data_IF_211465679255
#
_entry.id   IF_211465679255
#
_cell.length_a   1.000
_cell.length_b   1.000
_cell.length_c   1.000
_cell.angle_alpha   90.00
_cell.angle_beta   90.00
_cell.angle_gamma   90.00
#
_symmetry.space_group_name_H-M   'P 1'
#
loop_
_entity.id
_entity.type
_entity.pdbx_description
1 polymer ?
#
# COMPACT_ATOMS: atom_id res chain seq x y z
N UNK A 1 -17.97 32.52 -2.10
CA UNK A 1 -17.99 31.01 -1.69
C UNK A 1 -18.40 31.62 -0.05
N UNK A 2 -19.63 30.70 0.60
CA UNK A 2 -19.42 30.76 2.00
C UNK A 2 -19.58 29.06 2.15
N UNK A 3 -18.49 28.72 3.12
CA UNK A 3 -17.97 26.75 3.87
C UNK A 3 -19.13 26.46 3.90
N UNK A 4 -20.27 27.06 4.66
CA UNK A 4 -21.30 26.30 5.30
C UNK A 4 -22.58 26.13 4.09
N UNK A 5 -22.48 26.96 2.79
CA UNK A 5 -23.37 26.03 1.92
C UNK A 5 -22.90 24.87 1.20
N UNK A 6 -21.21 25.26 0.78
CA UNK A 6 -20.70 24.28 0.35
C UNK A 6 -20.99 22.76 0.87
N UNK A 7 -21.16 22.47 2.75
CA UNK A 7 -21.67 21.43 3.30
C UNK A 7 -23.41 20.95 3.52
N UNK A 8 -24.33 22.13 3.08
CA UNK A 8 -25.34 22.11 2.82
C UNK A 8 -25.22 21.13 1.85
N UNK A 9 -24.94 21.61 0.36
CA UNK A 9 -24.87 20.98 -0.59
C UNK A 9 -24.83 19.93 -0.46
N UNK A 10 -23.52 19.58 0.07
CA UNK A 10 -23.14 17.89 0.26
C UNK A 10 -24.03 17.19 1.18
N UNK A 11 -24.71 17.85 2.51
CA UNK A 11 -25.61 17.10 3.34
C UNK A 11 -26.90 16.78 2.49
N UNK A 12 -26.95 17.56 1.43
CA UNK A 12 -28.91 17.45 1.34
C UNK A 12 -28.40 16.51 -0.35
N UNK A 13 -27.32 16.01 -0.47
CA UNK A 13 -27.32 15.61 -1.42
C UNK A 13 -27.34 16.30 -3.06
N UNK A 14 -27.00 17.46 -3.05
CA UNK A 14 -26.91 18.38 -4.15
C UNK A 14 -25.23 17.93 -4.83
N UNK A 15 -25.60 18.62 -5.99
CA UNK A 15 -23.99 18.96 -6.95
C UNK A 15 -23.29 20.50 -6.29
N UNK A 16 -22.48 20.32 -6.10
CA UNK A 16 -21.15 21.51 -5.47
C UNK A 16 -20.79 22.09 -6.62
N UNK A 17 -20.91 24.01 -7.01
CA UNK A 17 -20.60 24.12 -7.58
C UNK A 17 -18.71 24.20 -8.01
N UNK A 18 -18.26 23.54 -8.84
CA UNK A 18 -16.79 22.59 -8.63
C UNK A 18 -15.26 23.72 -8.53
N UNK A 19 -15.95 25.00 -8.82
CA UNK A 19 -15.25 26.53 -8.91
C UNK A 19 -14.98 26.58 -6.72
N UNK A 20 -16.16 26.39 -6.67
CA UNK A 20 -16.65 26.73 -4.97
C UNK A 20 -15.79 25.77 -3.92
N UNK A 21 -15.96 24.29 -4.95
CA UNK A 21 -15.56 23.53 -3.93
C UNK A 21 -13.72 23.63 -3.87
N UNK A 22 -13.22 23.85 -5.62
CA UNK A 22 -11.68 24.12 -5.44
C UNK A 22 -11.37 25.03 -4.50
N UNK A 23 -12.31 25.98 -3.95
CA UNK A 23 -11.70 27.04 -3.43
C UNK A 23 -11.69 26.68 -1.59
N UNK A 24 -12.73 26.43 -1.59
CA UNK A 24 -13.18 25.42 -0.20
C UNK A 24 -11.81 24.71 0.03
N UNK A 25 -11.05 23.77 -0.08
CA UNK A 25 -10.12 23.06 -0.74
C UNK A 25 -8.86 23.80 -0.42
N UNK A 26 -8.56 24.60 -1.47
CA UNK A 26 -7.40 25.60 -1.30
C UNK A 26 -7.56 26.18 0.23
N UNK A 27 -8.72 27.10 0.55
CA UNK A 27 -8.45 27.30 1.56
C UNK A 27 -8.46 27.18 3.06
N UNK A 28 -8.84 25.85 2.87
CA UNK A 28 -8.68 24.37 4.03
C UNK A 28 -7.06 24.78 4.20
N UNK A 29 -6.49 24.63 3.07
CA UNK A 29 -5.26 24.05 3.36
C UNK A 29 -4.27 25.41 3.98
N UNK A 30 -4.63 26.25 3.40
CA UNK A 30 -4.40 27.55 3.78
C UNK A 30 -4.68 27.68 5.92
N UNK A 31 -6.07 27.46 6.04
CA UNK A 31 -6.00 27.21 7.73
C UNK A 31 -7.25 28.36 7.27
N UNK A 32 -8.07 28.78 6.48
CA UNK A 32 -9.14 29.73 6.06
C UNK A 32 -10.09 29.28 6.81
N UNK A 33 -10.20 28.08 6.16
CA UNK A 33 -11.37 26.64 6.62
C UNK A 33 -11.46 26.00 8.11
N UNK A 34 -11.62 26.00 9.13
CA UNK A 34 -11.43 25.19 10.20
C UNK A 34 -11.77 23.87 10.04
N UNK A 35 -10.94 23.29 10.84
CA UNK A 35 -11.36 21.71 10.88
C UNK A 35 -12.65 20.63 11.17
N UNK A 36 -13.50 21.72 11.83
CA UNK A 36 -14.90 21.27 11.96
C UNK A 36 -15.84 21.56 10.84
N UNK A 37 -15.57 22.14 9.73
CA UNK A 37 -16.24 22.33 8.88
C UNK A 37 -15.62 21.35 8.28
N UNK A 38 -14.43 21.56 7.75
CA UNK A 38 -13.98 20.42 6.61
C UNK A 38 -14.49 18.81 7.44
N UNK A 39 -14.34 18.80 8.80
CA UNK A 39 -14.85 17.32 9.31
C UNK A 39 -16.53 17.35 8.86
N UNK A 40 -17.19 17.96 8.92
CA UNK A 40 -18.85 18.17 8.32
C UNK A 40 -18.60 17.76 7.14
N UNK A 41 -17.85 18.45 6.19
CA UNK A 41 -17.82 18.03 4.93
C UNK A 41 -17.62 16.78 4.21
N UNK A 42 -16.27 16.24 4.94
CA UNK A 42 -16.46 14.49 4.77
C UNK A 42 -17.11 13.84 5.67
N UNK A 43 -17.83 14.31 6.38
CA UNK A 43 -18.68 13.37 6.88
C UNK A 43 -20.25 13.01 5.55
N UNK A 44 -20.08 14.35 5.49
CA UNK A 44 -21.73 14.53 4.17
C UNK A 44 -20.82 13.55 2.95
N UNK A 45 -19.61 13.89 2.64
CA UNK A 45 -19.14 13.20 1.32
C UNK A 45 -19.05 11.45 1.79
N UNK A 46 -19.07 11.68 3.11
CA UNK A 46 -19.05 9.95 3.00
C UNK A 46 -20.54 9.26 2.97
N UNK A 47 -21.46 9.79 3.80
CA UNK A 47 -22.85 9.72 3.82
C UNK A 47 -23.89 9.56 2.21
N UNK A 48 -23.46 10.55 1.09
CA UNK A 48 -23.73 10.80 -0.22
C UNK A 48 -23.10 10.82 -1.09
N UNK A 49 -21.62 10.30 -0.87
CA UNK A 49 -20.89 10.50 -1.84
C UNK A 49 -20.58 11.90 -2.76
N UNK A 50 -19.62 11.41 -3.68
CA UNK A 50 -19.19 12.95 -4.98
C UNK A 50 -20.03 11.95 -6.26
N UNK A 51 -20.06 13.04 -7.18
CA UNK A 51 -20.21 12.87 -8.57
C UNK A 51 -18.40 12.54 -9.01
N UNK A 52 -18.59 12.23 -10.14
CA UNK A 52 -16.98 11.78 -11.05
C UNK A 52 -16.35 13.46 -11.09
N UNK A 53 -16.96 14.44 -11.01
CA UNK A 53 -16.54 15.66 -11.32
C UNK A 53 -16.01 16.47 -10.13
N UNK A 54 -16.57 16.20 -9.60
CA UNK A 54 -16.61 16.63 -7.65
C UNK A 54 -15.26 15.90 -7.44
N UNK A 55 -15.12 14.77 -7.55
CA UNK A 55 -14.13 13.61 -7.32
C UNK A 55 -12.64 14.00 -7.97
N UNK A 56 -13.05 14.31 -9.03
CA UNK A 56 -11.32 14.96 -10.08
C UNK A 56 -11.63 16.38 -9.71
N UNK A 57 -12.08 17.12 -9.94
CA UNK A 57 -12.14 18.66 -8.44
C UNK A 57 -11.35 18.54 -7.09
N UNK A 58 -11.73 17.52 -6.47
CA UNK A 58 -11.25 17.36 -4.98
C UNK A 58 -9.51 16.89 -5.55
N UNK A 59 -9.54 15.87 -6.48
CA UNK A 59 -8.34 15.04 -6.31
C UNK A 59 -7.42 16.36 -6.40
N UNK A 60 -7.72 16.97 -7.92
CA UNK A 60 -6.97 18.18 -8.84
C UNK A 60 -6.90 19.46 -7.64
N UNK A 61 -7.41 20.27 -6.59
CA UNK A 61 -7.83 21.12 -5.78
C UNK A 61 -6.69 20.59 -4.56
N UNK A 62 -6.09 19.34 -3.98
CA UNK A 62 -5.99 18.46 -3.44
C UNK A 62 -4.32 18.76 -4.36
N UNK A 63 -3.80 18.37 -5.49
CA UNK A 63 -2.67 18.50 -5.92
C UNK A 63 -2.24 19.53 -5.77
N UNK A 64 -2.82 20.53 -6.48
CA UNK A 64 -2.78 22.12 -6.12
C UNK A 64 -2.49 23.23 -5.27
N UNK A 65 -2.58 22.75 -4.11
CA UNK A 65 -2.01 23.17 -2.64
C UNK A 65 -0.77 22.92 -2.65
N UNK A 66 -0.12 22.42 -3.33
CA UNK A 66 1.05 22.27 -2.68
C UNK A 66 2.33 22.21 -3.90
N UNK A 67 3.41 21.67 -3.96
CA UNK A 67 4.27 21.53 -4.99
C UNK A 67 3.80 20.48 -5.65
N UNK A 68 4.21 20.27 -6.81
CA UNK A 68 4.68 19.41 -7.81
C UNK A 68 5.85 18.61 -8.45
N UNK A 69 6.61 17.46 -7.93
CA UNK A 69 7.60 16.77 -9.30
C UNK A 69 7.46 17.31 -10.30
N UNK A 70 9.08 17.45 -11.00
CA UNK A 70 8.70 16.91 -12.21
C UNK A 70 10.24 15.92 -12.61
N UNK A 71 9.78 15.06 -13.52
CA UNK A 71 11.14 14.21 -13.97
C UNK A 71 11.25 14.32 -15.53
N UNK A 72 10.78 15.47 -16.13
CA UNK A 72 11.09 15.94 -17.66
C UNK A 72 12.34 15.62 -18.05
N UNK A 73 12.97 15.67 -17.44
CA UNK A 73 14.66 15.91 -17.97
C UNK A 73 15.15 14.28 -18.00
N UNK A 74 14.28 13.14 -17.62
CA UNK A 74 14.45 11.82 -17.55
C UNK A 74 14.01 10.81 -19.03
N UNK A 75 14.78 10.58 -19.83
CA UNK A 75 13.79 9.71 -20.91
C UNK A 75 12.79 9.12 -20.74
N UNK A 76 12.56 8.76 -19.93
CA UNK A 76 11.68 7.55 -19.16
C UNK A 76 10.34 8.46 -18.21
N UNK A 77 9.57 8.23 -18.21
CA UNK A 77 8.40 8.98 -17.60
C UNK A 77 8.42 8.13 -16.19
N UNK A 78 8.05 8.83 -15.30
CA UNK A 78 7.65 7.97 -13.83
C UNK A 78 6.60 7.42 -13.37
N UNK A 79 6.69 5.97 -13.18
CA UNK A 79 5.59 4.77 -12.76
C UNK A 79 6.32 4.54 -11.26
N UNK A 80 4.33 4.60 -10.85
CA UNK A 80 4.02 4.33 -9.23
C UNK A 80 3.35 2.96 -8.85
N UNK A 81 2.89 2.32 -8.03
CA UNK A 81 2.75 1.78 -7.42
C UNK A 81 1.86 2.39 -6.67
N UNK A 82 0.52 1.87 -6.28
CA UNK A 82 -0.07 2.08 -5.04
C UNK A 82 -1.03 1.15 -4.17
N UNK A 83 -1.04 0.56 -2.63
CA UNK A 83 -1.97 -0.58 -2.62
C UNK A 83 -2.55 0.19 -1.56
N UNK A 84 -4.02 -0.56 -1.63
CA UNK A 84 -4.93 0.39 -0.91
C UNK A 84 -4.97 -0.14 0.51
N UNK A 85 -4.15 -0.95 1.08
CA UNK A 85 -3.41 -1.37 2.16
C UNK A 85 -3.82 -2.99 2.58
N UNK A 86 -2.85 -3.83 3.07
CA UNK A 86 -3.62 -5.27 3.44
C UNK A 86 -2.39 -5.83 4.42
N UNK A 87 -2.63 -7.09 4.83
CA UNK A 87 -1.86 -7.50 5.66
C UNK A 87 -0.50 -8.47 5.04
N UNK A 88 0.64 -7.88 5.43
CA UNK A 88 1.58 -8.41 4.99
C UNK A 88 2.23 -8.23 3.42
N UNK A 89 1.42 -7.12 2.92
CA UNK A 89 2.28 -6.15 1.71
C UNK A 89 3.35 -5.29 1.86
N UNK A 90 4.50 -6.28 1.55
CA UNK A 90 5.73 -5.74 0.92
C UNK A 90 5.89 -6.06 -0.10
N UNK A 91 4.81 -5.73 -0.71
CA UNK A 91 5.22 -5.81 -2.77
C UNK A 91 6.12 -4.71 -3.07
N UNK A 92 5.80 -3.15 -2.59
CA UNK A 92 7.06 -1.96 -3.13
C UNK A 92 8.30 -2.30 -2.44
N UNK A 93 8.51 -2.77 -1.72
CA UNK A 93 9.64 -3.20 -1.06
C UNK A 93 10.60 -3.90 -2.71
N UNK A 94 9.60 -4.97 -3.04
CA UNK A 94 10.60 -5.76 -4.53
C UNK A 94 10.87 -4.83 -5.24
N UNK A 95 9.56 -4.61 -5.39
CA UNK A 95 8.69 -3.81 -6.97
C UNK A 95 9.50 -2.64 -7.05
N UNK A 96 9.65 -1.69 -6.47
CA UNK A 96 10.28 -0.45 -7.08
C UNK A 96 11.81 -0.76 -7.72
N UNK A 97 12.97 -1.54 -6.79
CA UNK A 97 14.44 -1.24 -7.38
C UNK A 97 13.73 -2.45 -8.18
N UNK A 98 13.20 -3.59 -8.23
CA UNK A 98 13.00 -4.77 -9.55
C UNK A 98 12.69 -3.69 -10.93
N UNK A 99 11.67 -2.78 -10.64
CA UNK A 99 11.13 -2.17 -12.10
C UNK A 99 12.14 -1.08 -12.60
N UNK A 100 13.22 -0.43 -11.56
CA UNK A 100 13.96 0.35 -11.68
C UNK A 100 15.44 -0.41 -12.37
N UNK A 101 15.71 -1.95 -12.21
CA UNK A 101 16.62 -2.23 -12.49
C UNK A 101 16.20 -2.99 -13.95
N UNK A 102 15.12 -2.42 -14.53
CA UNK A 102 14.55 -2.93 -16.19
C UNK A 102 14.10 -1.77 -16.35
N UNK A 103 14.95 -0.57 -15.70
CA UNK A 103 14.83 0.76 -16.46
C UNK A 103 13.77 2.24 -16.75
N UNK A 104 12.93 1.45 -15.54
CA UNK A 104 11.77 1.68 -14.91
C UNK A 104 12.50 3.30 -14.01
N UNK A 105 11.58 4.14 -13.88
CA UNK A 105 12.04 5.69 -12.38
C UNK A 105 10.64 5.35 -11.81
N UNK A 106 10.75 5.28 -10.41
CA UNK A 106 9.88 4.78 -9.55
C UNK A 106 10.13 5.66 -8.38
N UNK A 107 9.75 7.15 -8.23
CA UNK A 107 9.65 8.06 -7.10
C UNK A 107 8.39 8.12 -6.03
N UNK A 108 8.40 6.38 -5.64
CA UNK A 108 7.64 5.87 -4.51
C UNK A 108 7.68 6.51 -3.59
N UNK A 109 6.56 7.82 -3.28
CA UNK A 109 6.09 7.98 -2.25
C UNK A 109 4.94 7.14 -1.37
N UNK A 110 5.26 6.71 -0.02
CA UNK A 110 4.47 6.12 0.99
C UNK A 110 3.73 6.16 1.76
N UNK A 111 3.19 5.65 2.07
CA UNK A 111 2.34 6.58 4.04
C UNK A 111 3.27 5.16 5.58
N UNK A 112 2.79 5.18 6.26
CA UNK A 112 2.83 4.84 7.35
C UNK A 112 2.10 4.01 7.42
N UNK A 113 1.79 2.95 8.60
CA UNK A 113 0.68 1.79 8.81
C UNK A 113 -0.25 2.77 9.65
N UNK A 114 -1.64 1.75 9.54
CA UNK A 114 -2.28 2.67 10.20
C UNK A 114 -3.37 1.72 10.58
N UNK A 115 -3.80 1.68 11.51
CA UNK A 115 -4.80 0.20 11.91
C UNK A 115 -3.71 -0.89 12.14
N UNK A 116 -4.70 -1.98 11.42
CA UNK A 116 -3.85 -3.48 11.77
C UNK A 116 -3.20 -4.13 10.17
N UNK A 117 -2.80 -2.88 9.25
CA UNK A 117 -2.03 -3.14 8.22
C UNK A 117 -0.58 -1.99 8.10
N UNK A 118 0.68 -2.99 8.45
CA UNK A 118 1.80 -2.41 8.40
C UNK A 118 1.86 -1.38 7.12
N UNK A 119 2.77 -0.11 7.89
CA UNK A 119 2.59 0.63 6.44
C UNK A 119 4.64 1.12 5.26
N UNK A 120 4.75 0.72 4.87
CA UNK A 120 5.92 0.52 4.07
C UNK A 120 7.04 1.22 4.65
N UNK A 121 6.85 2.71 4.47
CA UNK A 121 7.84 3.18 5.63
C UNK A 121 8.30 2.89 6.91
N UNK A 122 7.30 2.04 8.01
CA UNK A 122 7.64 1.60 8.79
C UNK A 122 8.46 0.45 8.80
N UNK A 123 8.32 -0.64 7.24
CA UNK A 123 8.84 -1.58 7.29
C UNK A 123 10.29 -1.60 7.03
N UNK A 124 10.58 -0.23 6.45
CA UNK A 124 12.08 0.59 5.85
C UNK A 124 12.77 1.16 6.99
N UNK A 125 12.12 1.90 7.76
CA UNK A 125 12.72 2.41 9.38
C UNK A 125 13.18 1.43 9.64
N UNK A 126 12.78 -0.15 9.77
CA UNK A 126 13.34 -1.26 10.92
C UNK A 126 15.02 -1.64 10.49
N UNK A 127 15.42 -0.79 8.88
CA UNK A 127 16.66 -0.95 8.70
C UNK A 127 17.59 0.42 8.83
N UNK A 128 18.25 0.09 10.21
CA UNK A 128 19.29 0.92 11.31
C UNK A 128 19.77 2.11 10.13
N UNK A 129 18.92 3.01 10.36
CA UNK A 129 19.34 5.05 9.23
C UNK A 129 18.76 4.90 8.48
N UNK A 130 17.73 3.83 7.92
CA UNK A 130 16.94 4.51 6.58
C UNK A 130 16.06 5.88 6.99
N UNK A 131 16.30 6.38 5.73
CA UNK A 131 15.51 7.62 6.32
C UNK A 131 14.19 7.55 4.90
N UNK A 132 12.63 8.11 5.24
CA UNK A 132 11.93 7.74 4.84
C UNK A 132 11.39 9.77 4.75
N UNK A 133 12.17 10.38 5.19
CA UNK A 133 11.74 11.74 5.39
C UNK A 133 12.71 13.15 4.56
N UNK A 134 13.04 12.60 3.34
CA UNK A 134 13.55 13.19 2.23
C UNK A 134 12.94 14.43 1.82
N UNK A 135 13.56 15.74 1.89
CA UNK A 135 13.30 16.47 0.74
C UNK A 135 13.13 16.64 -0.35
N UNK A 136 12.22 17.08 -1.18
CA UNK A 136 12.19 17.11 -3.05
C UNK A 136 13.52 16.99 -3.44
N UNK A 137 14.53 17.91 -3.14
CA UNK A 137 15.40 17.95 -3.58
C UNK A 137 16.22 16.19 -3.35
N UNK A 138 16.51 15.97 -2.46
CA UNK A 138 17.04 14.66 -1.87
C UNK A 138 16.65 13.20 -2.97
N UNK A 139 15.10 13.28 -2.94
CA UNK A 139 14.37 12.42 -3.62
C UNK A 139 14.55 12.49 -4.91
N UNK A 140 14.87 13.70 -5.25
CA UNK A 140 14.94 13.53 -6.74
C UNK A 140 17.01 13.30 -7.44
N UNK A 141 17.71 13.70 -6.14
CA UNK A 141 18.63 12.87 -6.53
C UNK A 141 18.90 11.62 -6.26
N UNK A 142 18.27 11.22 -5.15
CA UNK A 142 18.27 9.38 -5.09
C UNK A 142 17.59 8.57 -6.15
N UNK A 143 16.68 9.38 -6.37
CA UNK A 143 15.97 8.40 -8.12
C UNK A 143 16.78 9.14 -9.07
N UNK A 144 17.58 10.27 -9.58
CA UNK A 144 18.55 10.24 -10.52
C UNK A 144 19.39 9.28 -10.17
N UNK A 145 20.00 8.90 -9.31
CA UNK A 145 21.09 7.70 -8.61
C UNK A 145 20.78 6.99 -8.97
N UNK A 146 19.17 6.93 -8.54
CA UNK A 146 19.30 4.86 -8.46
C UNK A 146 18.54 4.09 -9.27
N UNK A 147 17.43 5.48 -10.10
CA UNK A 147 15.83 5.09 -10.65
C UNK A 147 15.04 4.84 -10.02
N UNK A 148 15.20 4.19 -8.39
CA UNK A 148 13.96 4.71 -7.70
C UNK A 148 14.43 5.15 -5.97
N UNK A 149 13.09 5.40 -5.12
CA UNK A 149 13.15 5.99 -3.82
C UNK A 149 11.52 5.57 -3.44
N UNK A 150 11.51 5.09 -2.27
CA UNK A 150 10.55 4.68 -1.51
C UNK A 150 10.94 5.96 -0.31
N UNK A 151 9.96 7.13 0.02
CA UNK A 151 10.27 7.84 1.34
C UNK A 151 8.57 8.06 1.23
N UNK A 152 8.62 9.09 2.89
CA UNK A 152 7.01 9.77 2.79
C UNK A 152 6.57 11.05 2.27
N UNK A 153 5.54 11.37 2.39
CA UNK A 153 4.85 12.52 1.51
C UNK A 153 5.73 13.84 2.20
N UNK A 154 6.50 14.44 1.63
CA UNK A 154 6.55 15.64 2.27
C UNK A 154 5.78 16.77 2.59
N UNK A 155 6.04 18.06 3.51
CA UNK A 155 4.99 18.56 4.08
C UNK A 155 4.51 20.13 2.89
N UNK A 156 5.25 19.93 1.41
CA UNK A 156 4.94 20.75 0.03
C UNK A 156 4.15 19.93 -0.48
N UNK A 157 4.08 18.26 -0.52
CA UNK A 157 3.28 17.59 -1.38
C UNK A 157 1.85 17.30 -0.68
N UNK A 158 1.01 18.33 -2.00
CA UNK A 158 -0.28 18.16 -1.95
C UNK A 158 -0.70 18.14 -0.04
N UNK A 159 -0.36 19.18 0.66
CA UNK A 159 -0.65 19.34 1.77
C UNK A 159 -2.02 19.71 1.82
N UNK A 160 -3.07 19.76 1.70
CA UNK A 160 -4.37 19.84 1.75
C UNK A 160 -4.89 18.01 2.10
N UNK A 161 -4.44 17.31 1.34
CA UNK A 161 -4.52 15.89 1.42
C UNK A 161 -4.03 15.50 3.04
N UNK A 162 -2.58 16.04 2.98
CA UNK A 162 -2.22 15.44 4.73
C UNK A 162 -2.97 15.75 5.59
N UNK A 163 -3.16 17.23 5.25
CA UNK A 163 -4.16 17.80 6.62
C UNK A 163 -5.81 16.77 7.11
N UNK A 164 -6.29 16.91 5.89
CA UNK A 164 -7.59 15.94 5.74
C UNK A 164 -7.29 14.78 6.26
N UNK A 165 -6.13 14.23 5.67
CA UNK A 165 -6.47 12.77 6.01
C UNK A 165 -6.22 12.75 7.44
N UNK A 166 -5.33 13.31 8.14
CA UNK A 166 -5.14 13.47 9.64
C UNK A 166 -6.34 13.83 10.16
N UNK A 167 -7.41 14.42 9.65
CA UNK A 167 -8.67 14.73 10.31
C UNK A 167 -9.38 13.22 9.89
N UNK A 168 -9.31 13.15 8.63
CA UNK A 168 -10.45 11.65 8.47
C UNK A 168 -10.28 10.36 9.65
N UNK A 169 -9.21 10.20 9.96
CA UNK A 169 -8.79 9.08 10.29
C UNK A 169 -9.09 9.03 12.23
N UNK A 170 -9.49 10.50 12.41
CA UNK A 170 -9.90 11.24 13.84
C UNK A 170 -11.45 10.89 14.08
N UNK A 171 -12.26 11.30 12.64
CA UNK A 171 -13.72 11.19 12.35
C UNK A 171 -14.65 10.54 11.41
N UNK A 172 -14.18 9.16 11.44
CA UNK A 172 -14.83 7.84 11.17
C UNK A 172 -15.06 8.08 9.47
N UNK A 173 -14.27 8.75 8.92
CA UNK A 173 -14.53 9.30 7.14
C UNK A 173 -13.11 8.92 6.28
N UNK A 174 -13.00 7.67 6.94
CA UNK A 174 -11.43 6.99 5.73
C UNK A 174 -12.24 6.62 4.71
N UNK A 175 -13.38 5.23 5.14
CA UNK A 175 -13.71 4.68 4.25
C UNK A 175 -14.77 5.10 2.99
N UNK A 176 -14.64 6.31 3.01
CA UNK A 176 -15.52 7.04 1.24
C UNK A 176 -14.50 6.55 -0.01
N UNK A 177 -15.31 6.24 -0.77
CA UNK A 177 -14.57 6.16 -2.11
C UNK A 177 -13.99 7.56 -2.82
N UNK A 178 -14.75 8.56 -3.16
CA UNK A 178 -14.28 9.41 -3.53
C UNK A 178 -12.84 10.45 -2.90
N UNK A 179 -12.96 10.32 -1.21
CA UNK A 179 -12.22 10.47 -0.48
C UNK A 179 -10.66 9.87 -0.70
N UNK A 180 -10.97 8.86 -0.43
CA UNK A 180 -9.78 7.70 -0.98
C UNK A 180 -9.35 7.69 -2.51
N UNK A 181 -9.96 8.34 -3.41
CA UNK A 181 -9.65 8.38 -4.90
C UNK A 181 -8.61 9.89 -4.82
N UNK A 182 -9.29 10.62 -3.75
CA UNK A 182 -8.58 12.32 -4.35
C UNK A 182 -7.57 12.23 -3.67
N UNK A 183 -7.69 11.41 -1.85
CA UNK A 183 -6.19 11.57 -1.28
C UNK A 183 -4.70 10.64 -1.69
N UNK A 184 -5.29 9.70 -2.98
CA UNK A 184 -4.19 8.46 -3.06
C UNK A 184 -3.68 9.35 -4.51
N UNK A 185 -4.72 9.62 -5.49
CA UNK A 185 -4.64 10.39 -6.40
C UNK A 185 -3.63 11.57 -6.79
N UNK A 186 -4.37 12.41 -5.68
CA UNK A 186 -3.64 14.04 -5.26
C UNK A 186 -1.66 13.47 -5.20
N UNK A 187 -1.43 12.86 -4.29
CA UNK A 187 -0.17 12.66 -3.83
C UNK A 187 0.76 12.35 -4.79
N UNK A 188 -0.35 11.16 -5.65
CA UNK A 188 1.10 10.69 -6.80
C UNK A 188 1.28 11.14 -8.05
N UNK A 189 0.14 12.31 -8.12
CA UNK A 189 -0.02 13.45 -9.53
C UNK A 189 1.10 14.32 -8.50
N UNK A 190 0.73 14.92 -7.41
CA UNK A 190 2.10 15.93 -6.86
C UNK A 190 3.47 15.31 -7.23
N UNK A 191 3.36 14.02 -6.97
CA UNK A 191 4.73 13.29 -6.96
C UNK A 191 5.25 13.21 -8.48
N UNK A 192 4.77 13.66 -9.46
CA UNK A 192 5.12 13.54 -10.87
C UNK A 192 4.97 12.34 -11.54
N UNK A 193 4.45 11.52 -11.21
CA UNK A 193 3.97 10.22 -11.49
C UNK A 193 3.56 10.25 -12.78
N UNK A 194 3.58 9.72 -13.88
CA UNK A 194 2.68 9.60 -15.14
C UNK A 194 2.05 8.44 -15.42
N UNK A 195 2.60 7.55 -14.58
CA UNK A 195 1.87 6.06 -15.06
C UNK A 195 1.62 5.44 -13.38
N UNK A 196 0.15 5.24 -12.78
CA UNK A 196 0.10 4.71 -11.57
C UNK A 196 -0.85 2.85 -11.57
N UNK A 197 0.02 1.74 -11.24
CA UNK A 197 -0.60 0.58 -11.22
C UNK A 197 -1.05 1.00 -9.69
N UNK A 198 -2.29 0.33 -9.60
CA UNK A 198 -3.03 0.43 -8.45
C UNK A 198 -3.06 -0.99 -8.24
N UNK A 199 -3.34 -1.45 -7.05
CA UNK A 199 -3.26 -3.20 -6.04
C UNK A 199 -4.40 -2.51 -5.02
N UNK A 200 -5.36 -2.72 -6.10
CA UNK A 200 -6.62 -2.11 -5.01
C UNK A 200 -7.33 -3.68 -4.35
N UNK A 201 -7.32 -4.30 -3.09
CA UNK A 201 -7.02 -5.00 -2.00
C UNK A 201 -8.47 -5.40 -1.55
N UNK A 202 -9.09 -6.45 -1.85
CA UNK A 202 -10.16 -7.19 -0.97
C UNK A 202 -10.20 -8.17 -0.23
N UNK A 203 -11.51 -8.72 0.59
CA UNK A 203 -11.32 -9.67 1.87
C UNK A 203 -11.01 -9.10 3.26
N UNK A 204 -11.22 -10.26 4.04
CA UNK A 204 -11.08 -10.09 5.42
C UNK A 204 -9.56 -8.29 6.26
N UNK A 205 -8.39 -9.17 5.21
CA UNK A 205 -7.34 -8.27 5.48
C UNK A 205 -6.87 -6.85 4.99
N UNK A 206 -8.24 -6.39 4.38
CA UNK A 206 -8.34 -5.19 3.59
C UNK A 206 -9.07 -4.44 3.94
N UNK A 207 -9.24 -2.85 3.52
CA UNK A 207 -10.73 -1.98 3.74
C UNK A 207 -12.09 -2.45 2.94
N UNK A 208 -11.42 -2.39 1.72
CA UNK A 208 -12.80 -2.96 0.67
C UNK A 208 -12.94 -4.95 1.16
N UNK A 209 -14.50 -5.38 1.49
CA UNK A 209 -14.35 -6.42 2.51
C UNK A 209 -14.68 -7.51 0.80
N UNK A 210 -15.85 -6.95 -0.23
CA UNK A 210 -15.85 -7.22 -1.09
C UNK A 210 -15.55 -7.11 -2.64
N UNK A 211 -15.17 -7.95 -3.40
CA UNK A 211 -14.72 -7.84 -4.81
C UNK A 211 -15.70 -6.08 -5.59
N UNK A 212 -17.10 -6.33 -5.34
CA UNK A 212 -17.36 -4.93 -5.60
C UNK A 212 -17.76 -3.63 -4.96
N UNK A 213 -16.84 -3.47 -3.66
CA UNK A 213 -16.51 -2.33 -3.51
C UNK A 213 -15.42 -1.75 -3.72
N UNK A 214 -14.36 -3.60 -3.88
CA UNK A 214 -12.82 -3.13 -4.47
C UNK A 214 -13.15 -2.55 -5.65
N UNK A 215 -13.99 -3.08 -6.74
CA UNK A 215 -13.98 -2.58 -8.32
C UNK A 215 -14.27 -1.38 -8.26
N UNK A 216 -15.53 -0.52 -7.75
CA UNK A 216 -16.13 0.26 -7.34
C UNK A 216 -14.59 1.78 -7.34
N UNK A 217 -14.21 1.01 -6.50
CA UNK A 217 -13.09 2.05 -5.97
C UNK A 217 -11.62 2.45 -7.10
N UNK A 218 -11.37 0.91 -7.36
CA UNK A 218 -10.55 0.96 -8.76
C UNK A 218 -11.25 1.69 -9.98
N UNK A 219 -12.15 1.41 -10.42
CA UNK A 219 -12.73 2.41 -11.25
C UNK A 219 -12.76 3.75 -11.63
N UNK A 220 -13.14 4.08 -10.40
CA UNK A 220 -12.90 5.40 -10.05
C UNK A 220 -11.53 5.92 -10.01
N UNK A 221 -11.15 5.54 -9.44
CA UNK A 221 -9.41 5.75 -9.52
C UNK A 221 -9.20 5.72 -10.67
N UNK A 222 -9.39 4.80 -11.63
CA UNK A 222 -8.89 4.95 -13.08
C UNK A 222 -9.08 5.87 -13.74
N UNK A 223 -10.84 5.68 -13.66
CA UNK A 223 -11.11 7.26 -14.22
C UNK A 223 -10.97 8.54 -13.92
N UNK A 224 -10.85 8.87 -12.65
CA UNK A 224 -10.43 10.15 -12.32
C UNK A 224 -8.69 10.65 -12.72
N UNK A 225 -8.27 9.58 -12.53
CA UNK A 225 -6.59 9.37 -12.83
C UNK A 225 -6.33 9.70 -13.99
N UNK A 226 -6.88 8.91 -15.27
CA UNK A 226 -6.84 9.17 -16.61
C UNK A 226 -7.45 10.51 -16.85
N UNK A 227 -8.35 11.29 -16.31
CA UNK A 227 -9.10 12.20 -16.33
C UNK A 227 -7.50 13.73 -15.65
N UNK A 228 -7.49 13.56 -14.83
CA UNK A 228 -5.88 14.14 -14.82
C UNK A 228 -4.85 14.54 -15.61
N UNK A 229 -4.48 13.15 -16.23
CA UNK A 229 -3.47 12.96 -17.65
C UNK A 229 -2.37 12.20 -16.97
N UNK A 230 -2.83 10.91 -15.69
CA UNK A 230 -1.80 9.75 -15.81
C UNK A 230 -2.65 8.71 -16.55
N UNK A 231 -1.57 7.69 -16.52
CA UNK A 231 -2.25 6.54 -17.04
C UNK A 231 -2.22 5.83 -15.70
N UNK A 232 -3.47 5.06 -15.27
CA UNK A 232 -3.77 4.21 -14.57
C UNK A 232 -4.20 3.24 -14.79
N UNK A 233 -3.82 2.17 -14.49
CA UNK A 233 -4.75 0.77 -14.19
C UNK A 233 -4.66 0.18 -13.11
N UNK A 234 -5.71 -0.80 -12.47
CA UNK A 234 -5.70 -1.41 -11.42
C UNK A 234 -6.09 -2.98 -11.60
N UNK A 235 -5.28 -3.73 -10.39
CA UNK A 235 -5.63 -5.27 -10.43
C UNK A 235 -6.02 -5.42 -8.73
N UNK A 236 -7.06 -6.14 -8.81
CA UNK A 236 -7.78 -6.57 -7.61
C UNK A 236 -7.38 -7.82 -7.09
N UNK A 237 -7.04 -7.76 -6.03
CA UNK A 237 -5.92 -8.44 -5.36
C UNK A 237 -6.79 -9.21 -3.90
N UNK A 238 -6.95 -10.33 -3.90
CA UNK A 238 -7.18 -11.09 -3.17
C UNK A 238 -6.53 -11.20 -1.60
N UNK A 239 -6.90 -10.63 -0.49
CA UNK A 239 -6.39 -9.99 1.14
C UNK A 239 -7.12 -11.04 1.99
N UNK A 240 -8.04 -11.95 1.69
CA UNK A 240 -8.48 -12.97 2.50
C UNK A 240 -7.39 -13.94 3.20
N UNK A 241 -6.25 -14.29 2.98
CA UNK A 241 -5.05 -14.64 3.69
C UNK A 241 -4.05 -13.58 3.60
N UNK A 242 -2.99 -13.49 4.38
CA UNK A 242 -1.80 -12.85 4.14
C UNK A 242 -0.99 -12.93 3.24
N UNK A 243 -0.58 -11.71 2.83
CA UNK A 243 0.33 -11.78 1.34
C UNK A 243 1.70 -12.59 1.84
N UNK A 244 2.24 -13.67 1.30
CA UNK A 244 3.70 -14.21 1.75
C UNK A 244 3.56 -14.75 2.95
N UNK A 245 4.89 -15.25 3.87
CA UNK A 245 5.04 -15.56 5.33
C UNK A 245 4.97 -14.88 6.75
N UNK A 246 5.55 -13.44 6.18
CA UNK A 246 5.60 -12.59 7.47
C UNK A 246 4.52 -11.46 7.47
N UNK A 247 4.04 -11.06 8.86
CA UNK A 247 3.51 -9.70 8.79
C UNK A 247 4.36 -9.33 10.32
N UNK A 248 4.85 -8.53 10.10
CA UNK A 248 5.59 -7.28 11.03
C UNK A 248 6.35 -6.16 10.24
N UNK A 249 7.20 -5.16 10.90
CA UNK A 249 8.21 -4.59 10.56
C UNK A 249 9.31 -5.57 9.74
N UNK A 250 10.29 -5.53 10.43
CA UNK A 250 11.84 -6.10 10.12
C UNK A 250 11.38 -7.78 9.34
N UNK A 251 10.46 -8.39 9.73
CA UNK A 251 10.04 -9.56 9.15
C UNK A 251 9.53 -9.58 7.83
N UNK A 252 8.84 -8.30 7.31
CA UNK A 252 8.63 -8.33 6.15
C UNK A 252 9.52 -7.60 5.57
N UNK A 253 10.40 -6.99 5.78
CA UNK A 253 11.64 -6.63 5.29
C UNK A 253 12.82 -7.89 5.32
N UNK A 254 12.74 -8.51 6.04
CA UNK A 254 14.01 -10.02 5.85
C UNK A 254 13.30 -10.66 4.53
N UNK A 255 11.60 -11.22 4.47
CA UNK A 255 10.69 -11.75 3.42
C UNK A 255 11.34 -10.56 2.18
N UNK A 256 11.40 -9.73 2.16
CA UNK A 256 11.44 -8.69 0.65
C UNK A 256 12.83 -9.10 0.92
N UNK A 257 13.75 -9.11 1.35
CA UNK A 257 15.14 -9.23 0.94
C UNK A 257 15.51 -10.66 0.58
N UNK A 258 15.21 -11.64 0.95
CA UNK A 258 15.06 -13.03 0.56
C UNK A 258 14.20 -13.08 -0.40
N UNK A 259 13.52 -12.40 -0.97
CA UNK A 259 12.43 -12.31 -2.32
C UNK A 259 13.25 -11.97 -3.29
N UNK A 260 13.90 -10.84 -2.93
CA UNK A 260 15.15 -9.99 -3.88
C UNK A 260 16.35 -10.70 -3.61
N UNK A 261 16.74 -11.68 -3.19
CA UNK A 261 17.95 -12.47 -3.29
C UNK A 261 17.08 -13.77 -4.05
N UNK A 262 15.75 -14.08 -4.78
CA UNK A 262 15.22 -15.37 -5.59
C UNK A 262 14.64 -15.98 -4.38
N UNK A 263 14.25 -15.92 -3.32
CA UNK A 263 14.06 -16.76 -2.00
C UNK A 263 12.74 -17.12 -1.66
N UNK A 264 11.89 -15.76 -2.39
CA UNK A 264 10.62 -15.45 -1.95
C UNK A 264 9.59 -16.23 -1.77
N UNK A 265 8.18 -16.23 -1.57
CA UNK A 265 6.89 -16.78 -1.80
C UNK A 265 6.44 -16.17 -3.05
N UNK A 266 5.93 -18.19 -3.46
CA UNK A 266 5.16 -17.65 -5.03
C UNK A 266 4.11 -16.61 -5.21
N UNK A 267 3.49 -16.01 -4.09
CA UNK A 267 2.50 -15.34 -4.05
C UNK A 267 2.85 -13.71 -4.04
N UNK A 268 3.70 -13.72 -3.13
CA UNK A 268 4.56 -12.30 -2.99
C UNK A 268 5.20 -11.66 -4.74
N UNK A 269 5.98 -12.80 -5.18
CA UNK A 269 6.50 -13.16 -6.41
C UNK A 269 5.65 -12.83 -7.58
N UNK A 270 4.97 -13.27 -7.80
CA UNK A 270 3.59 -13.11 -8.12
C UNK A 270 2.96 -12.03 -8.67
N UNK A 271 2.09 -11.54 -7.49
CA UNK A 271 1.52 -10.03 -7.15
C UNK A 271 2.93 -8.84 -7.37
N UNK A 272 3.96 -9.43 -7.30
CA UNK A 272 5.26 -8.46 -7.91
C UNK A 272 5.55 -8.02 -9.38
N UNK A 273 5.52 -9.84 -10.21
CA UNK A 273 5.84 -9.37 -11.47
C UNK A 273 4.69 -8.87 -12.29
N UNK A 274 3.33 -9.45 -11.67
CA UNK A 274 2.00 -9.04 -12.24
C UNK A 274 2.04 -6.75 -12.01
N UNK A 275 1.93 -6.00 -11.52
CA UNK A 275 1.84 -5.23 -10.92
C UNK A 275 3.05 -4.55 -12.22
N UNK A 276 4.63 -5.02 -11.68
CA UNK A 276 5.80 -4.75 -12.47
C UNK A 276 5.57 -4.87 -13.82
N UNK A 277 4.95 -5.95 -14.34
CA UNK A 277 4.52 -6.06 -15.90
C UNK A 277 3.75 -4.93 -16.43
N UNK A 278 2.63 -4.69 -16.18
CA UNK A 278 2.05 -3.68 -16.33
C UNK A 278 3.33 -2.02 -15.81
N UNK A 279 4.20 -1.83 -14.53
CA UNK A 279 4.81 -0.67 -14.62
C UNK A 279 5.39 -0.44 -16.19
N UNK A 280 6.02 -1.92 -16.43
CA UNK A 280 6.84 -1.47 -17.52
C UNK A 280 5.87 -1.21 -18.86
N UNK A 281 4.70 -2.03 -19.31
CA UNK A 281 4.32 -1.69 -20.64
C UNK A 281 4.04 -0.04 -20.64
N UNK A 282 3.48 0.32 -19.15
CA UNK A 282 3.28 1.72 -18.98
C UNK A 282 4.32 2.83 -19.80
N UNK A 283 5.70 2.58 -19.50
CA UNK A 283 6.78 3.27 -19.82
C UNK A 283 7.40 2.62 -21.51
N UNK A 284 6.64 1.87 -21.77
CA UNK A 284 6.69 1.48 -23.38
C UNK A 284 7.93 0.48 -23.73
N UNK A 285 7.84 -0.51 -22.39
CA UNK A 285 8.64 -1.34 -22.51
C UNK A 285 8.07 -2.07 -24.00
N UNK A 286 9.02 -3.05 -25.14
CA UNK A 286 8.19 -3.84 -25.64
C UNK A 286 7.82 -5.09 -25.73
N UNK A 287 7.31 -5.91 -25.61
CA UNK A 287 6.75 -6.81 -25.40
C UNK A 287 5.32 -7.12 -24.71
N UNK A 288 4.85 -8.55 -24.66
CA UNK A 288 3.72 -8.73 -24.41
C UNK A 288 3.71 -9.22 -22.78
N UNK A 289 3.12 -9.18 -21.86
CA UNK A 289 2.93 -9.58 -20.61
C UNK A 289 3.91 -10.75 -20.30
N UNK A 290 3.73 -12.02 -20.91
CA UNK A 290 4.89 -12.78 -20.40
C UNK A 290 6.47 -12.73 -20.61
N UNK A 291 6.37 -11.81 -21.91
CA UNK A 291 7.81 -11.25 -22.04
C UNK A 291 8.47 -10.16 -20.56
N UNK A 292 7.56 -9.54 -20.49
CA UNK A 292 7.39 -8.44 -19.67
C UNK A 292 7.81 -9.29 -18.47
N UNK A 293 7.10 -10.14 -17.73
CA UNK A 293 7.53 -10.92 -16.62
C UNK A 293 8.84 -11.89 -16.82
N UNK A 294 9.14 -11.70 -17.91
CA UNK A 294 10.56 -13.00 -18.05
C UNK A 294 11.45 -11.69 -17.71
N UNK A 295 11.09 -10.71 -18.11
CA UNK A 295 12.50 -9.63 -18.00
C UNK A 295 12.66 -9.07 -16.26
N UNK A 296 11.29 -9.32 -16.27
CA UNK A 296 11.32 -9.12 -14.11
C UNK A 296 12.15 -9.96 -14.16
N UNK A 297 11.98 -11.22 -13.85
CA UNK A 297 12.66 -12.85 -13.57
C UNK A 297 14.00 -12.60 -13.77
N UNK A 298 14.55 -12.06 -14.99
CA UNK A 298 15.97 -12.12 -15.41
C UNK A 298 16.18 -11.04 -14.03
N UNK A 299 15.85 -9.75 -14.33
CA UNK A 299 16.41 -9.20 -13.14
C UNK A 299 15.95 -9.46 -11.30
N UNK A 300 15.13 -10.52 -11.02
CA UNK A 300 15.09 -10.78 -10.02
C UNK A 300 16.30 -11.73 -9.56
N UNK A 301 16.21 -13.00 -10.44
CA UNK A 301 17.06 -14.21 -10.18
C UNK A 301 18.41 -13.91 -10.37
N UNK A 302 18.76 -12.46 -11.32
CA UNK A 302 20.24 -12.12 -11.72
C UNK A 302 20.47 -11.40 -10.45
N UNK A 303 20.11 -10.62 -9.40
CA UNK A 303 20.69 -10.08 -8.28
C UNK A 303 20.49 -8.89 -9.02
N UNK A 304 19.97 -8.61 -10.09
CA UNK A 304 20.07 -7.05 -10.38
C UNK A 304 19.04 -5.77 -9.64
N UNK A 305 18.31 -6.61 -9.12
CA UNK A 305 17.02 -5.95 -8.43
C UNK A 305 17.08 -5.82 -6.64
N UNK A 306 18.59 -6.69 -6.32
CA UNK A 306 18.86 -6.84 -4.98
C UNK A 306 20.14 -5.81 -4.72
N UNK A 307 20.98 -5.72 -5.66
CA UNK A 307 21.84 -4.55 -5.59
C UNK A 307 21.15 -3.19 -5.90
N UNK A 308 19.90 -3.07 -6.83
CA UNK A 308 19.34 -2.00 -6.98
C UNK A 308 18.60 -1.29 -5.43
N UNK A 309 18.39 -2.67 -4.66
CA UNK A 309 17.47 -2.46 -3.39
C UNK A 309 19.40 -1.54 -2.60
N UNK A 310 19.94 -2.61 -2.45
CA UNK A 310 21.18 -1.91 -1.37
C UNK A 310 21.47 -0.72 -1.95
N UNK A 311 21.80 -0.31 -2.88
CA UNK A 311 21.93 0.82 -3.66
C UNK A 311 20.76 2.26 -3.40
N UNK A 312 19.48 2.03 -3.41
CA UNK A 312 18.41 2.83 -2.69
C UNK A 312 19.15 2.81 -1.85
N UNK A 313 19.03 1.74 -0.19
CA UNK A 313 19.24 1.95 1.37
C UNK A 313 20.12 2.93 1.72
N UNK A 314 21.55 2.77 1.11
CA UNK A 314 22.79 3.35 1.47
C UNK A 314 22.20 4.81 0.78
N UNK A 315 21.72 5.08 -0.74
CA UNK A 315 21.43 6.71 -0.57
C UNK A 315 20.76 7.44 0.44
N UNK A 316 19.44 6.40 1.34
CA UNK A 316 18.67 7.63 2.28
C UNK A 316 19.14 6.70 3.51
N UNK A 317 20.51 6.26 3.30
CA UNK A 317 21.23 6.61 5.30
C UNK A 317 21.17 5.75 5.74
N UNK A 318 20.76 4.56 5.12
CA UNK A 318 20.40 2.97 6.08
C UNK A 318 21.81 2.23 6.01
N UNK A 319 21.73 1.37 6.46
CA UNK A 319 23.09 0.45 6.81
C UNK A 319 23.06 -0.76 6.07
N UNK A 320 23.40 -1.17 4.57
CA UNK A 320 23.67 -2.22 3.66
C UNK A 320 23.93 -3.49 4.50
N UNK A 321 24.48 -3.20 5.92
CA UNK A 321 25.12 -4.56 6.19
C UNK A 321 23.67 -5.00 6.70
N UNK A 322 22.83 -4.76 7.08
CA UNK A 322 21.12 -5.76 7.70
C UNK A 322 20.70 -5.75 6.71
N UNK A 323 20.61 -5.41 5.26
CA UNK A 323 19.94 -5.97 4.07
C UNK A 323 21.15 -7.16 3.57
N UNK A 324 22.34 -7.01 3.25
CA UNK A 324 22.96 -8.07 3.25
C UNK A 324 23.39 -9.29 3.89
N UNK A 325 23.17 -9.04 5.35
CA UNK A 325 22.39 -9.99 6.15
C UNK A 325 21.75 -10.04 7.34
N UNK A 326 20.26 -9.90 6.76
CA UNK A 326 18.87 -9.47 7.24
C UNK A 326 18.49 -10.26 8.50
N UNK A 327 19.49 -11.29 9.29
CA UNK A 327 19.11 -11.95 10.46
C UNK A 327 20.08 -11.04 11.63
N UNK A 328 20.41 -9.90 11.18
CA UNK A 328 20.77 -8.85 11.72
C UNK A 328 19.88 -7.86 12.09
N UNK A 329 18.66 -7.71 11.66
CA UNK A 329 17.58 -6.88 11.55
C UNK A 329 16.89 -7.02 12.93
N UNK A 330 16.27 -6.20 13.54
CA UNK A 330 15.51 -6.53 14.83
C UNK A 330 14.94 -8.10 15.18
N UNK A 331 15.20 -8.27 16.14
CA UNK A 331 14.31 -9.23 16.47
C UNK A 331 13.69 -9.85 17.86
N UNK A 332 12.14 -9.82 17.87
CA UNK A 332 12.26 -10.35 19.40
C UNK A 332 12.86 -11.11 20.61
N UNK A 333 12.66 -10.90 21.88
CA UNK A 333 13.46 -11.61 22.59
C UNK A 333 12.27 -12.84 22.83
N UNK A 334 11.74 -12.75 22.44
CA UNK A 334 10.93 -14.41 22.67
C UNK A 334 10.08 -14.76 21.32
N UNK A 335 10.69 -15.57 21.14
CA UNK A 335 9.74 -16.56 19.64
C UNK A 335 9.17 -17.81 19.83
N UNK A 336 7.51 -17.97 19.70
CA UNK A 336 6.97 -19.07 20.13
C UNK A 336 6.34 -19.64 18.75
N UNK A 337 5.88 -21.13 18.71
CA UNK A 337 5.16 -21.53 17.99
C UNK A 337 3.57 -21.62 18.03
N UNK A 338 2.89 -21.64 16.86
CA UNK A 338 1.71 -22.58 16.66
C UNK A 338 1.46 -24.19 16.32
N UNK A 339 0.99 -24.27 17.18
CA UNK A 339 1.04 -25.92 16.56
C UNK A 339 -0.51 -26.42 15.93
N UNK A 340 -0.04 -27.34 14.79
CA UNK A 340 -1.58 -27.67 14.25
C UNK A 340 -2.08 -28.53 15.13
N UNK A 341 -3.33 -28.13 15.16
CA UNK A 341 -4.39 -29.38 16.63
C UNK A 341 -4.64 -30.56 15.55
N UNK A 342 -4.52 -30.52 14.48
CA UNK A 342 -4.60 -31.79 13.59
C UNK A 342 -3.98 -31.97 12.36
N UNK A 343 -4.02 -33.01 11.90
CA UNK A 343 -3.02 -33.28 10.31
C UNK A 343 -4.21 -32.98 9.91
N UNK A 344 -3.80 -32.72 8.37
CA UNK A 344 -4.86 -32.66 7.05
C UNK A 344 -4.16 -31.09 6.44
N UNK A 345 -4.84 -30.18 5.60
CA UNK A 345 -4.24 -29.29 4.90
C UNK A 345 -5.04 -28.25 5.24
N UNK A 346 -4.34 -27.12 4.77
CA UNK A 346 -4.08 -25.62 5.00
C UNK A 346 -5.20 -25.38 4.25
N UNK A 347 -6.68 -24.93 5.01
CA UNK A 347 -7.73 -24.78 3.56
C UNK A 347 -8.19 -22.85 3.84
N UNK A 348 -7.71 -22.44 4.97
CA UNK A 348 -7.87 -21.19 5.20
C UNK A 348 -7.14 -20.56 5.75
N UNK A 349 -6.56 -18.93 6.38
CA UNK A 349 -5.97 -18.38 6.81
C UNK A 349 -6.59 -17.14 7.27
N UNK A 350 -7.36 -16.70 7.87
CA UNK A 350 -7.51 -15.20 8.74
C UNK A 350 -7.20 -14.31 8.19
N UNK A 351 -6.73 -13.64 7.43
CA UNK A 351 -5.93 -12.06 7.31
C UNK A 351 -5.90 -11.16 8.58
N UNK A 352 -7.29 -10.82 8.42
CA UNK A 352 -7.81 -9.82 9.82
C UNK A 352 -7.21 -10.64 11.50
N UNK A 353 -7.66 -11.43 11.73
CA UNK A 353 -6.97 -12.14 12.75
C UNK A 353 -5.18 -12.11 12.61
N UNK A 354 -4.77 -12.38 11.72
CA UNK A 354 -3.14 -12.31 11.77
C UNK A 354 -2.77 -10.93 11.89
N UNK A 355 -3.50 -9.84 10.96
CA UNK A 355 -3.21 -8.71 11.18
C UNK A 355 -3.22 -7.70 12.63
N UNK A 356 -4.45 -8.28 13.02
CA UNK A 356 -4.58 -8.18 14.58
C UNK A 356 -3.63 -8.74 15.72
N UNK A 357 -3.55 -9.76 15.33
CA UNK A 357 -2.29 -10.64 16.47
C UNK A 357 -1.22 -9.82 16.10
N UNK A 358 -0.50 -9.06 15.02
CA UNK A 358 0.78 -8.60 15.04
C UNK A 358 0.76 -7.02 15.42
N UNK A 359 -0.83 -6.54 14.65
CA UNK A 359 -1.11 -5.23 15.75
C UNK A 359 -0.84 -5.71 17.33
N UNK A 360 -1.16 -6.48 18.13
CA UNK A 360 -1.53 -6.75 19.81
C UNK A 360 -0.02 -6.87 20.18
N UNK A 361 0.52 -7.43 19.81
CA UNK A 361 2.02 -7.74 19.93
C UNK A 361 3.17 -6.39 19.81
N UNK A 362 2.76 -5.57 18.95
CA UNK A 362 3.45 -4.04 18.58
C UNK A 362 3.98 -3.37 17.30
N UNK A 363 3.71 -4.27 16.31
CA UNK A 363 4.09 -4.24 14.98
C UNK A 363 3.26 -3.41 14.38
N UNK A 364 2.35 -2.63 14.76
CA UNK A 364 1.26 -1.62 14.45
C UNK A 364 1.51 -0.47 15.29
N UNK A 365 0.44 0.76 15.02
CA UNK A 365 0.21 1.89 16.12
C UNK A 365 -1.26 2.50 16.14
N UNK A 366 -2.14 2.31 17.39
CA UNK A 366 -3.22 3.08 17.61
C UNK A 366 -3.29 4.47 16.98
N UNK A 367 -2.37 5.90 18.02
CA UNK A 367 -1.68 6.83 17.59
C UNK A 367 -0.78 7.04 16.61
N UNK A 368 -0.73 8.02 15.91
CA UNK A 368 0.20 8.91 14.71
C UNK A 368 1.29 8.85 15.98
N UNK A 369 1.42 9.22 17.19
CA UNK A 369 2.77 9.50 17.78
C UNK A 369 3.55 7.90 18.63
N UNK A 370 2.41 7.25 18.40
CA UNK A 370 3.16 5.96 19.22
C UNK A 370 4.18 5.29 18.58
N UNK A 371 5.02 4.79 19.03
CA UNK A 371 6.09 3.90 18.07
C UNK A 371 5.65 2.07 18.35
N UNK A 372 6.32 1.95 16.99
CA UNK A 372 6.01 0.69 16.65
C UNK A 372 6.93 0.01 17.05
N UNK A 373 7.20 -1.49 17.83
CA UNK A 373 8.13 -2.61 17.66
C UNK A 373 8.90 -3.14 16.44
N UNK A 374 9.73 -3.10 15.97
CA UNK A 374 10.31 -3.57 14.62
C UNK A 374 10.15 -4.65 14.73
N UNK A 375 11.20 -5.12 15.96
CA UNK A 375 11.28 -6.76 15.92
C UNK A 375 9.70 -7.73 16.14
N UNK A 376 8.78 -7.20 16.42
CA UNK A 376 7.82 -7.99 16.52
C UNK A 376 6.87 -8.73 15.57
N UNK A 377 5.88 -9.61 15.45
CA UNK A 377 4.77 -9.72 14.32
C UNK A 377 4.89 -11.37 14.26
N UNK A 378 4.56 -11.86 13.27
CA UNK A 378 4.16 -13.12 13.13
C UNK A 378 5.19 -13.66 11.53
N UNK A 379 5.58 -14.93 11.56
CA UNK A 379 6.37 -15.60 10.52
C UNK A 379 6.23 -16.91 10.61
N UNK A 380 6.98 -17.50 9.10
CA UNK A 380 6.91 -19.21 8.79
C UNK A 380 5.05 -19.34 8.82
N UNK A 381 4.36 -18.58 8.48
CA UNK A 381 2.98 -18.40 8.15
C UNK A 381 2.82 -19.93 7.07
N UNK A 382 2.10 -21.03 7.46
CA UNK A 382 2.01 -21.86 6.44
C UNK A 382 0.53 -21.41 5.09
N UNK A 383 0.65 -21.65 4.23
CA UNK A 383 -0.40 -21.28 3.35
C UNK A 383 -0.97 -22.36 2.83
N UNK A 384 -2.31 -21.77 2.31
CA UNK A 384 -3.41 -22.77 2.08
C UNK A 384 -3.20 -23.84 1.02
N UNK A 385 -3.25 -25.07 1.13
CA UNK A 385 -3.29 -26.21 0.13
C UNK A 385 -1.87 -26.86 0.88
N UNK A 386 -1.08 -26.46 2.06
CA UNK A 386 -0.02 -26.99 2.81
C UNK A 386 -0.34 -28.28 3.65
N UNK A 387 0.16 -29.14 3.55
CA UNK A 387 0.02 -30.30 4.46
C UNK A 387 0.55 -30.10 5.84
N UNK A 388 0.05 -30.79 6.72
CA UNK A 388 0.43 -30.33 8.61
C UNK A 388 -0.06 -31.55 8.99
N UNK A 389 0.87 -31.92 9.82
CA UNK A 389 0.51 -33.36 10.54
C UNK A 389 0.06 -32.34 12.05
N UNK A 390 -0.15 -33.27 12.90
CA UNK A 390 -0.39 -32.74 14.11
C UNK A 390 0.83 -31.95 15.00
N UNK A 391 0.78 -31.13 15.54
CA UNK A 391 1.57 -30.30 16.19
C UNK A 391 2.83 -29.81 15.10
N UNK A 392 2.75 -30.09 14.21
CA UNK A 392 3.69 -28.93 12.99
C UNK A 392 3.25 -27.40 13.41
N UNK A 393 4.53 -26.72 13.34
CA UNK A 393 4.15 -25.01 13.13
C UNK A 393 3.15 -24.53 11.99
N UNK A 394 2.16 -23.88 12.59
CA UNK A 394 1.19 -22.97 11.52
C UNK A 394 1.96 -21.92 11.08
N UNK A 395 2.79 -21.52 12.56
CA UNK A 395 2.99 -19.82 12.04
C UNK A 395 3.88 -20.26 13.56
N UNK A 396 4.48 -18.67 13.76
CA UNK A 396 6.32 -18.24 14.56
C UNK A 396 5.44 -17.02 15.25
N UNK A 397 5.26 -16.74 16.45
CA UNK A 397 5.17 -15.35 17.00
C UNK A 397 6.21 -14.37 17.60
N UNK A 398 6.67 -13.58 16.84
CA UNK A 398 7.60 -12.83 17.79
C UNK A 398 7.25 -11.60 18.69
N UNK A 399 7.88 -12.06 20.24
CA UNK A 399 7.24 -11.08 20.78
C UNK A 399 8.32 -10.29 21.84
N UNK A 400 7.94 -9.32 22.59
CA UNK A 400 9.16 -8.42 23.87
C UNK A 400 8.26 -8.36 24.75
N UNK A 401 6.72 -8.20 24.74
CA UNK A 401 6.14 -8.97 26.16
C UNK A 401 5.30 -9.73 26.18
N UNK A 402 5.17 -10.70 27.21
CA UNK A 402 4.43 -11.89 27.70
C UNK A 402 2.85 -11.88 27.87
N UNK A 403 2.44 -10.53 28.08
CA UNK A 403 0.75 -10.50 27.98
C UNK A 403 0.52 -10.28 26.50
N UNK A 404 1.53 -9.59 25.47
CA UNK A 404 0.88 -9.68 24.53
C UNK A 404 1.06 -10.80 23.63
N UNK A 405 2.04 -11.92 23.99
CA UNK A 405 2.08 -12.90 23.06
C UNK A 405 0.68 -14.00 23.64
N UNK A 406 0.46 -13.98 25.19
CA UNK A 406 -0.58 -14.90 24.96
C UNK A 406 -2.08 -14.61 24.33
N UNK A 407 -2.09 -13.62 24.40
CA UNK A 407 -3.41 -12.70 23.52
C UNK A 407 -3.28 -13.09 21.87
N UNK A 408 -2.09 -12.45 21.43
CA UNK A 408 -1.63 -12.90 20.39
C UNK A 408 -1.91 -14.36 19.83
N UNK A 409 -1.54 -15.08 20.73
CA UNK A 409 -1.58 -16.69 20.57
C UNK A 409 -3.15 -17.21 20.47
N UNK A 410 -4.05 -16.67 21.35
CA UNK A 410 -4.91 -17.33 21.11
C UNK A 410 -5.96 -16.90 19.87
N UNK A 411 -5.11 -15.39 19.27
CA UNK A 411 -5.77 -15.36 18.53
C UNK A 411 -4.97 -15.44 16.98
N UNK A 412 -4.27 -15.81 16.75
CA UNK A 412 -3.82 -16.64 15.77
C UNK A 412 -4.27 -17.92 15.71
N UNK A 413 -4.51 -19.02 16.69
CA UNK A 413 -4.73 -20.07 16.95
C UNK A 413 -6.20 -20.20 16.67
N UNK A 414 -7.00 -19.58 16.50
CA UNK A 414 -8.00 -19.03 15.78
C UNK A 414 -8.41 -19.00 14.39
N UNK A 415 -7.26 -18.79 13.65
CA UNK A 415 -6.62 -17.94 12.55
C UNK A 415 -6.65 -19.20 11.42
N UNK A 416 -6.59 -20.17 11.78
CA UNK A 416 -6.23 -21.28 10.88
C UNK A 416 -7.67 -22.08 10.80
N UNK A 417 -8.05 -22.49 9.83
CA UNK A 417 -8.62 -23.74 9.26
C UNK A 417 -8.03 -24.88 8.57
N UNK A 418 -8.26 -26.07 9.05
CA UNK A 418 -7.26 -27.31 8.87
C UNK A 418 -8.56 -28.55 8.19
N UNK A 419 -8.66 -29.12 6.98
CA UNK A 419 -9.36 -29.94 7.15
C UNK A 419 -9.08 -31.14 6.48
N UNK A 420 -9.92 -32.55 6.03
CA UNK A 420 -9.09 -33.11 5.99
C UNK A 420 -8.80 -33.50 4.02
N UNK A 421 -9.84 -32.85 3.40
CA UNK A 421 -9.76 -33.11 1.88
C UNK A 421 -8.54 -31.48 1.54
N UNK A 422 -8.23 -31.54 0.54
CA UNK A 422 -7.15 -30.77 0.04
C UNK A 422 -7.80 -29.16 -0.84
N UNK A 423 -7.41 -28.00 -0.22
CA UNK A 423 -7.89 -27.16 -0.88
C UNK A 423 -7.15 -26.19 -1.81
N UNK A 424 -7.39 -25.63 -2.90
CA UNK A 424 -6.40 -25.34 -4.06
C UNK A 424 -6.78 -23.59 -3.21
N UNK A 425 -5.48 -22.41 -3.47
CA UNK A 425 -6.19 -21.25 -2.64
C UNK A 425 -6.13 -20.72 -3.99
N UNK A 426 -7.61 -19.43 -3.93
CA UNK A 426 -8.28 -18.80 -4.81
C UNK A 426 -7.06 -18.05 -5.42
N UNK A 427 -7.56 -17.79 -6.83
CA UNK A 427 -6.85 -16.71 -7.62
C UNK A 427 -6.47 -15.28 -7.27
N UNK A 428 -5.13 -14.97 -6.92
CA UNK A 428 -4.44 -14.15 -6.48
C UNK A 428 -4.78 -12.65 -6.64
N UNK A 429 -5.23 -12.56 -8.10
CA UNK A 429 -5.27 -11.49 -9.07
C UNK A 429 -6.78 -12.20 -9.94
N UNK A 430 -8.13 -11.16 -9.27
CA UNK A 430 -9.25 -11.53 -9.71
C UNK A 430 -9.52 -10.90 -10.99
N UNK A 431 -9.18 -9.64 -11.23
CA UNK A 431 -9.52 -8.48 -12.43
C UNK A 431 -7.92 -7.82 -12.40
N UNK A 432 -8.53 -7.35 -14.10
CA UNK A 432 -7.66 -5.70 -14.56
C UNK A 432 -8.54 -5.36 -14.90
N UNK A 433 -8.68 -3.80 -14.15
CA UNK A 433 -9.34 -2.83 -14.38
C UNK A 433 -8.30 -1.95 -15.42
N UNK A 434 -9.03 -0.85 -16.77
CA UNK A 434 -8.11 -0.24 -17.38
C UNK A 434 -9.33 0.87 -17.50
N UNK A 435 -8.87 2.14 -18.22
CA UNK A 435 -9.76 3.15 -18.52
C UNK A 435 -10.90 2.57 -20.10
N UNK A 436 -9.96 1.21 -20.80
CA UNK A 436 -10.93 0.80 -21.94
C UNK A 436 -11.70 0.05 -21.53
N UNK A 437 -12.05 -0.47 -20.60
CA UNK A 437 -13.24 -1.58 -19.40
C UNK A 437 -13.94 -0.89 -18.68
N UNK A 438 -13.69 0.32 -18.22
CA UNK A 438 -14.64 0.87 -17.54
C UNK A 438 -16.22 0.77 -17.33
N UNK A 439 -16.75 0.34 -16.30
CA UNK A 439 -18.82 0.23 -17.06
C UNK A 439 -18.69 2.18 -17.24
N UNK A 440 -20.43 1.92 -18.07
CA UNK A 440 -20.54 2.97 -18.66
C UNK A 440 -21.04 3.68 -17.33
N UNK A 441 -21.30 3.38 -16.35
CA UNK A 441 -21.91 3.64 -14.75
C UNK A 441 -20.92 4.56 -14.15
N UNK A 442 -19.80 4.50 -14.16
CA UNK A 442 -18.59 5.14 -13.51
C UNK A 442 -18.81 6.89 -13.52
N UNK A 443 -19.19 6.87 -15.01
CA UNK A 443 -19.16 8.64 -15.31
C UNK A 443 -20.55 9.29 -15.27
N UNK A 444 -21.83 8.16 -14.49
CA UNK A 444 -22.82 9.01 -14.42
C UNK A 444 -23.69 9.42 -12.89
N UNK A 445 -22.87 9.08 -12.24
CA UNK A 445 -22.94 8.75 -10.72
C UNK A 445 -22.41 10.06 -10.30
#
# INVERSE_FOLDING_TARGET
MIPQDIIALKRDDEAIPLDDLRAFVLDYSKGDIPDYQMAAFAMATCLNGMNFEETATLTQAMMDSGETLNFSEFETFAVDKHSTGGIGDKVSLVLAPLVASCGGLVPMISGRGLGLTGGTLDKLESIPGYRTDLSSIELRKVVSDCGCVITGQTDRLAPADKKLYALRDVTGTVSSVPLITASILSKKLAAGVQGLVLDVKFGSGSFMKTVGEARELAETMVAVGTRSGCRVEALLTDMNRPLGRSVGNSLEVFEAVRTLQGEGPADLVELTFALGARMLAMIGVPGDDDTLRALLADALYSGRAFERFLKMVRLQGGDPAFVESPEKLPTASTIDTIPAPNAGYLIAVDAEKVGRAAFILGAGRTRREDAVDFAVGVSDLKQIGEPVAKGDSLARIHANAAEHLEEARVLLGSSFLIDTSHSEPTALIKEKITNSNLSADTFSS
#
